data_IF_497731570119
#
_entry.id   IF_497731570119
#
_cell.length_a   1.000
_cell.length_b   1.000
_cell.length_c   1.000
_cell.angle_alpha   90.00
_cell.angle_beta   90.00
_cell.angle_gamma   90.00
#
_symmetry.space_group_name_H-M   'P 1'
#
loop_
_entity.id
_entity.type
_entity.pdbx_description
1 polymer ?
#
# COMPACT_ATOMS: atom_id res chain seq x y z
N UNK A 1 -36.34 58.50 21.69
CA UNK A 1 -37.50 57.94 22.10
C UNK A 1 -37.89 56.58 22.64
N UNK A 2 -36.97 56.21 23.89
CA UNK A 2 -38.40 55.67 24.52
C UNK A 2 -38.63 54.27 24.29
N UNK A 3 -38.86 53.21 24.98
CA UNK A 3 -38.54 52.81 26.61
C UNK A 3 -38.22 51.32 26.67
N UNK A 4 -37.33 51.15 27.28
CA UNK A 4 -37.87 50.11 28.85
C UNK A 4 -38.79 49.02 28.51
N UNK A 5 -38.35 47.72 28.63
CA UNK A 5 -38.30 47.25 30.20
C UNK A 5 -38.89 45.59 29.89
N UNK A 6 -37.81 44.93 31.03
CA UNK A 6 -38.42 43.40 31.87
C UNK A 6 -38.24 42.65 31.28
N UNK A 7 -37.13 41.93 32.37
CA UNK A 7 -36.72 40.42 33.06
C UNK A 7 -38.08 40.11 33.06
N UNK A 8 -37.82 38.47 33.40
CA UNK A 8 -38.47 38.14 35.06
C UNK A 8 -37.77 37.10 34.81
N UNK A 9 -37.35 37.11 36.25
CA UNK A 9 -36.35 35.72 36.66
C UNK A 9 -37.30 34.37 36.75
N UNK A 10 -36.60 33.62 36.86
CA UNK A 10 -37.25 32.62 37.21
C UNK A 10 -36.33 30.84 36.68
N UNK A 11 -35.22 30.59 37.83
CA UNK A 11 -34.55 30.04 37.89
C UNK A 11 -35.10 28.59 39.21
N UNK A 12 -35.01 27.71 38.94
CA UNK A 12 -35.41 26.51 39.89
C UNK A 12 -34.49 25.87 40.60
N UNK A 13 -34.76 25.33 41.84
CA UNK A 13 -33.69 25.61 42.77
C UNK A 13 -32.51 24.22 42.28
N UNK A 14 -31.63 24.69 42.62
CA UNK A 14 -30.11 23.05 42.66
C UNK A 14 -30.13 22.67 43.86
N UNK A 15 -30.97 21.22 43.41
CA UNK A 15 -30.10 19.97 44.42
C UNK A 15 -29.09 19.54 44.29
N UNK A 16 -28.37 19.78 45.33
CA UNK A 16 -27.04 19.78 45.86
C UNK A 16 -26.92 18.31 45.74
N UNK A 17 -26.72 17.65 44.82
CA UNK A 17 -25.79 16.14 45.25
C UNK A 17 -24.29 16.23 45.53
N UNK A 18 -24.63 15.43 46.71
CA UNK A 18 -23.55 15.45 47.73
C UNK A 18 -22.73 14.73 46.67
N UNK A 19 -21.35 15.26 46.89
CA UNK A 19 -20.10 14.98 46.21
C UNK A 19 -19.59 13.55 47.45
N UNK A 20 -19.38 12.16 47.08
CA UNK A 20 -18.64 11.64 47.86
C UNK A 20 -17.07 11.66 48.50
N UNK A 21 -17.02 11.89 49.90
CA UNK A 21 -15.83 12.60 50.15
C UNK A 21 -15.07 10.98 50.73
N UNK A 22 -13.75 11.31 49.82
CA UNK A 22 -13.02 9.72 49.68
C UNK A 22 -12.01 9.98 50.95
N UNK A 23 -12.00 8.87 51.47
CA UNK A 23 -11.15 9.25 52.85
C UNK A 23 -9.84 8.88 52.54
N UNK A 24 -8.72 8.87 52.95
CA UNK A 24 -7.55 8.81 52.74
C UNK A 24 -7.18 7.71 52.85
N UNK A 25 -6.79 6.57 52.11
CA UNK A 25 -5.92 5.08 52.23
C UNK A 25 -4.89 5.56 53.34
N UNK A 26 -4.53 4.89 54.19
CA UNK A 26 -3.36 4.66 54.78
C UNK A 26 -2.41 4.05 54.74
N UNK A 27 -1.18 4.32 54.28
CA UNK A 27 -0.04 3.60 53.89
C UNK A 27 0.53 2.61 54.71
N UNK A 28 0.28 1.43 54.45
CA UNK A 28 0.87 0.05 55.02
C UNK A 28 1.86 -0.46 54.23
N UNK A 29 2.73 0.47 54.44
CA UNK A 29 4.33 -0.39 54.22
C UNK A 29 4.84 -1.39 55.40
N UNK A 30 5.66 -2.47 54.85
CA UNK A 30 6.51 -2.81 55.09
C UNK A 30 8.02 -2.45 54.67
N UNK A 31 8.55 -1.95 54.88
CA UNK A 31 9.81 -1.73 54.20
C UNK A 31 10.56 -3.08 53.54
N UNK A 32 10.64 -2.96 51.60
CA UNK A 32 10.76 -3.92 51.17
C UNK A 32 12.67 -3.85 51.23
N UNK A 33 13.49 -4.48 52.18
CA UNK A 33 14.81 -4.70 51.58
C UNK A 33 15.45 -4.73 50.48
N UNK A 34 16.42 -3.66 50.15
CA UNK A 34 17.00 -3.39 49.29
C UNK A 34 17.59 -4.84 48.59
N UNK A 35 17.48 -5.45 47.54
CA UNK A 35 18.63 -6.94 47.42
C UNK A 35 20.18 -6.48 47.32
N UNK A 36 20.56 -7.16 47.87
CA UNK A 36 21.90 -7.20 48.09
C UNK A 36 22.70 -7.62 47.24
N UNK A 37 23.22 -6.42 46.35
CA UNK A 37 23.65 -7.01 44.82
C UNK A 37 25.11 -8.41 45.29
N UNK A 38 25.18 -9.38 44.42
CA UNK A 38 25.70 -10.12 44.38
C UNK A 38 27.47 -9.93 43.51
N UNK A 39 28.28 -10.59 44.47
CA UNK A 39 29.29 -10.32 44.02
C UNK A 39 29.80 -10.82 42.51
N UNK A 40 30.44 -10.11 41.67
CA UNK A 40 30.59 -9.96 40.07
C UNK A 40 31.19 -11.59 39.68
N UNK A 41 31.67 -12.31 40.40
CA UNK A 41 32.71 -13.55 40.20
C UNK A 41 31.40 -14.65 40.13
N UNK A 42 29.89 -14.58 40.15
CA UNK A 42 29.08 -15.60 39.84
C UNK A 42 27.96 -15.60 39.09
N UNK A 43 28.69 -14.86 37.86
CA UNK A 43 27.68 -14.78 36.51
C UNK A 43 28.10 -16.45 36.05
N UNK A 44 26.82 -17.00 35.54
CA UNK A 44 27.10 -18.03 35.30
C UNK A 44 26.76 -17.94 33.75
N UNK A 45 28.17 -17.95 33.12
CA UNK A 45 28.88 -18.08 32.01
C UNK A 45 27.12 -18.77 30.69
N UNK A 46 26.73 -17.72 30.41
CA UNK A 46 26.03 -18.52 28.94
C UNK A 46 26.03 -19.14 28.14
N UNK A 47 25.92 -20.45 28.96
CA UNK A 47 25.92 -21.68 27.91
C UNK A 47 24.85 -22.36 27.80
N UNK A 48 24.35 -22.03 26.52
CA UNK A 48 23.26 -22.82 25.86
C UNK A 48 21.86 -23.26 26.44
N UNK A 49 21.23 -22.08 26.62
CA UNK A 49 19.68 -22.38 26.88
C UNK A 49 19.04 -23.16 25.88
N UNK A 50 18.41 -24.32 25.51
CA UNK A 50 18.29 -24.69 24.58
C UNK A 50 16.93 -24.45 24.94
N UNK A 51 16.43 -23.68 23.82
CA UNK A 51 14.79 -23.32 23.62
C UNK A 51 13.91 -24.03 22.93
N UNK A 52 13.77 -24.69 24.51
CA UNK A 52 12.54 -25.83 24.19
C UNK A 52 11.13 -24.80 24.95
N UNK A 53 10.57 -24.49 23.60
CA UNK A 53 8.94 -24.16 24.10
C UNK A 53 8.63 -24.78 25.61
N UNK A 54 7.93 -24.34 26.44
CA UNK A 54 7.53 -25.11 27.25
C UNK A 54 6.00 -26.15 26.33
N UNK A 55 6.05 -27.37 25.99
CA UNK A 55 5.39 -28.07 25.56
C UNK A 55 3.99 -28.22 26.63
N UNK A 56 2.57 -27.62 26.55
CA UNK A 56 1.56 -27.66 27.12
C UNK A 56 1.74 -28.79 27.91
N UNK A 57 1.26 -29.09 29.02
CA UNK A 57 1.28 -30.26 30.18
C UNK A 57 0.09 -30.98 29.44
N UNK A 58 -0.35 -32.41 29.13
CA UNK A 58 -1.16 -32.63 28.40
C UNK A 58 -2.82 -32.53 29.96
N UNK A 59 -3.31 -31.68 29.60
CA UNK A 59 -4.51 -32.03 30.17
C UNK A 59 -5.67 -32.93 29.66
N UNK A 60 -5.60 -33.87 30.08
CA UNK A 60 -6.85 -35.58 29.96
C UNK A 60 -7.65 -35.26 28.88
N UNK A 61 -7.23 -36.09 28.12
CA UNK A 61 -8.65 -37.03 27.25
C UNK A 61 -9.09 -36.17 26.40
N UNK A 62 -9.02 -35.12 25.85
CA UNK A 62 -10.01 -34.70 24.40
C UNK A 62 -8.91 -34.99 23.31
N UNK A 63 -9.15 -35.66 22.58
CA UNK A 63 -8.67 -36.47 21.28
C UNK A 63 -8.30 -35.10 20.67
N UNK A 64 -6.73 -34.66 20.15
CA UNK A 64 -6.38 -33.67 19.46
C UNK A 64 -6.55 -33.86 18.08
N UNK A 65 -7.36 -32.87 17.67
CA UNK A 65 -7.73 -32.93 16.45
C UNK A 65 -6.67 -33.62 15.55
N UNK A 66 -6.80 -34.94 15.21
CA UNK A 66 -5.59 -35.40 14.18
C UNK A 66 -6.06 -34.46 13.22
N UNK A 67 -4.73 -33.56 12.77
CA UNK A 67 -4.55 -32.80 11.43
C UNK A 67 -4.77 -33.32 10.50
N UNK A 68 -6.04 -32.74 9.54
CA UNK A 68 -6.16 -34.25 8.37
C UNK A 68 -4.85 -34.01 7.59
N UNK A 69 -3.99 -35.32 7.41
CA UNK A 69 -3.16 -35.58 6.84
C UNK A 69 -3.55 -34.84 5.82
N UNK A 70 -3.33 -34.48 4.90
CA UNK A 70 -3.59 -33.28 3.39
C UNK A 70 -2.45 -34.94 2.68
N UNK A 71 -3.76 -35.07 1.75
CA UNK A 71 -3.26 -36.65 0.63
C UNK A 71 -2.51 -36.62 0.40
N UNK A 72 -1.46 -37.38 0.37
CA UNK A 72 0.27 -37.98 0.07
C UNK A 72 -0.06 -37.76 -1.62
N UNK A 73 0.57 -36.96 -2.38
CA UNK A 73 0.73 -36.99 -3.47
C UNK A 73 0.89 -38.24 -3.86
N UNK A 74 0.10 -38.84 -5.36
CA UNK A 74 0.32 -40.30 -6.19
C UNK A 74 2.06 -40.37 -6.31
N UNK A 75 2.74 -41.23 -5.59
CA UNK A 75 4.39 -41.69 -5.84
C UNK A 75 4.45 -41.96 -7.20
N UNK A 76 5.38 -41.24 -8.39
CA UNK A 76 5.25 -41.91 -9.61
C UNK A 76 5.52 -40.84 -10.65
N UNK A 77 5.62 -40.84 -11.64
CA UNK A 77 5.72 -39.58 -12.98
C UNK A 77 4.30 -38.71 -13.45
N UNK A 78 3.05 -39.51 -12.80
CA UNK A 78 2.08 -38.93 -12.45
C UNK A 78 2.21 -37.69 -11.04
N UNK A 79 2.66 -37.79 -9.92
CA UNK A 79 2.90 -37.35 -9.30
C UNK A 79 4.18 -35.72 -9.39
N UNK A 80 4.93 -36.20 -10.11
CA UNK A 80 6.09 -35.66 -10.43
C UNK A 80 5.24 -34.42 -11.61
N UNK A 81 4.34 -34.78 -12.11
CA UNK A 81 3.76 -33.69 -13.26
C UNK A 81 2.59 -33.48 -12.63
N UNK A 82 1.90 -33.11 -11.48
CA UNK A 82 0.81 -32.87 -10.52
C UNK A 82 1.92 -31.75 -10.29
N UNK A 83 2.44 -32.14 -9.08
CA UNK A 83 3.99 -30.91 -8.97
C UNK A 83 4.41 -30.12 -9.46
N UNK A 84 4.79 -30.36 -10.69
CA UNK A 84 5.17 -29.18 -11.62
C UNK A 84 4.02 -28.75 -11.82
N UNK A 85 2.67 -28.77 -12.79
CA UNK A 85 1.42 -28.25 -12.76
C UNK A 85 1.29 -27.68 -11.64
N UNK A 86 1.12 -27.65 -10.38
CA UNK A 86 0.81 -26.94 -8.91
C UNK A 86 2.14 -25.93 -9.16
N UNK A 87 3.11 -25.84 -8.95
CA UNK A 87 4.21 -25.04 -9.08
C UNK A 87 3.98 -24.15 -10.28
N UNK A 88 3.91 -24.53 -11.50
CA UNK A 88 3.47 -23.19 -12.66
C UNK A 88 2.38 -22.74 -12.42
N UNK A 89 1.13 -23.70 -11.77
CA UNK A 89 -0.44 -22.71 -11.47
C UNK A 89 0.00 -21.56 -10.56
N UNK A 90 0.51 -21.69 -9.63
CA UNK A 90 0.96 -20.61 -8.22
C UNK A 90 2.04 -19.83 -8.72
N UNK A 91 3.07 -19.97 -9.67
CA UNK A 91 4.00 -19.13 -10.29
C UNK A 91 3.14 -18.30 -11.28
N UNK A 92 2.07 -18.53 -12.14
CA UNK A 92 1.22 -17.85 -12.89
C UNK A 92 0.21 -17.34 -12.03
N UNK A 93 -0.29 -17.70 -11.00
CA UNK A 93 -1.10 -17.04 -9.47
C UNK A 93 -0.44 -15.52 -9.48
N UNK A 94 1.18 -15.94 -8.92
CA UNK A 94 1.65 -15.24 -8.20
C UNK A 94 2.23 -13.94 -9.46
N UNK A 95 2.48 -14.03 -10.63
CA UNK A 95 2.52 -13.53 -11.43
C UNK A 95 1.56 -12.62 -11.92
N UNK A 96 0.41 -13.04 -12.49
CA UNK A 96 -0.98 -12.84 -12.30
C UNK A 96 -1.49 -11.73 -11.00
N UNK A 97 -1.16 -11.73 -9.79
CA UNK A 97 -1.44 -10.94 -8.67
C UNK A 97 -0.26 -9.90 -8.38
N UNK A 98 0.89 -9.87 -9.06
CA UNK A 98 1.84 -8.76 -9.28
C UNK A 98 1.22 -7.37 -9.91
N UNK A 99 0.69 -7.96 -11.52
CA UNK A 99 0.10 -7.33 -12.48
C UNK A 99 -1.04 -6.67 -12.00
N UNK A 100 -1.99 -7.38 -11.03
CA UNK A 100 -3.37 -6.93 -10.66
C UNK A 100 -2.81 -6.19 -9.51
N UNK A 101 -1.86 -5.85 -8.94
CA UNK A 101 -1.83 -5.13 -7.71
C UNK A 101 -0.92 -3.81 -8.11
N UNK A 102 -0.29 -4.29 -9.57
CA UNK A 102 0.76 -3.04 -9.72
C UNK A 102 -0.98 -1.62 -10.26
N UNK A 103 -1.67 -2.68 -11.85
CA UNK A 103 -3.32 -1.93 -11.81
C UNK A 103 -3.84 -1.01 -10.98
N UNK A 104 -4.15 -2.05 -9.82
CA UNK A 104 -5.02 -1.78 -8.54
C UNK A 104 -4.16 -0.31 -8.26
N UNK A 105 -3.11 -0.35 -7.55
CA UNK A 105 -2.68 0.37 -7.44
C UNK A 105 -2.47 1.91 -8.09
N UNK A 106 -2.06 1.63 -9.59
CA UNK A 106 -2.44 2.80 -10.44
C UNK A 106 -3.50 3.22 -10.59
N UNK A 107 -4.72 2.46 -10.26
CA UNK A 107 -6.04 3.04 -10.33
C UNK A 107 -6.47 3.86 -9.22
N UNK A 108 -5.89 3.19 -8.13
CA UNK A 108 -5.99 4.15 -6.83
C UNK A 108 -5.61 5.11 -6.64
N UNK A 109 -3.97 5.39 -7.19
CA UNK A 109 -2.83 6.31 -7.21
C UNK A 109 -3.72 7.50 -8.47
N UNK A 110 -4.89 7.32 -9.32
CA UNK A 110 -5.22 8.21 -10.22
C UNK A 110 -6.54 9.38 -9.22
N UNK A 111 -6.63 8.57 -8.55
CA UNK A 111 -8.13 8.96 -7.89
C UNK A 111 -7.67 9.88 -6.50
N UNK A 112 -7.83 11.15 -6.61
CA UNK A 112 -7.88 12.36 -5.27
C UNK A 112 -8.13 11.38 -4.22
N UNK A 113 -7.53 11.96 -2.96
CA UNK A 113 -7.80 11.39 -1.72
C UNK A 113 -7.15 9.92 -1.53
N UNK A 114 -7.78 8.79 -2.47
CA UNK A 114 -7.54 7.35 -2.20
C UNK A 114 -5.67 7.63 -2.76
N UNK A 115 -5.43 8.05 -3.09
CA UNK A 115 -3.73 7.94 -3.52
C UNK A 115 -3.41 7.73 -2.42
N UNK A 116 -3.34 8.61 -1.07
CA UNK A 116 -2.72 8.15 0.23
C UNK A 116 -2.75 6.58 0.52
N UNK A 117 -3.67 5.39 0.15
CA UNK A 117 -3.58 4.53 0.13
C UNK A 117 -2.71 3.86 -0.51
N UNK A 118 -1.93 4.43 -2.19
CA UNK A 118 -1.35 3.87 -2.65
C UNK A 118 0.03 4.42 -1.75
N UNK A 119 0.25 5.46 -1.63
CA UNK A 119 1.55 5.96 -0.99
C UNK A 119 1.75 5.18 0.50
N UNK A 120 0.81 4.83 0.73
CA UNK A 120 0.72 4.02 2.52
C UNK A 120 0.72 2.33 1.95
N UNK A 121 0.54 2.19 0.97
CA UNK A 121 0.68 0.51 0.78
C UNK A 121 2.49 0.63 0.34
N UNK A 122 3.25 1.60 -0.64
CA UNK A 122 4.50 1.77 -1.14
C UNK A 122 5.36 1.76 0.21
N UNK A 123 4.65 2.69 0.87
CA UNK A 123 5.66 3.12 2.27
C UNK A 123 5.63 1.73 3.28
N UNK A 124 4.62 0.90 3.32
CA UNK A 124 4.52 -0.03 4.52
C UNK A 124 5.58 -1.16 3.62
N UNK A 125 5.46 -1.28 2.28
CA UNK A 125 6.11 -2.25 1.35
C UNK A 125 7.85 -2.08 1.70
N UNK A 126 8.05 -0.86 1.57
CA UNK A 126 9.71 -0.84 1.52
C UNK A 126 10.36 -0.70 3.62
N UNK A 127 9.29 -0.41 4.02
CA UNK A 127 9.32 -0.36 5.52
C UNK A 127 9.69 -1.93 6.01
N UNK A 128 8.98 -3.03 5.31
CA UNK A 128 9.20 -4.49 5.80
C UNK A 128 10.13 -4.73 4.93
N UNK A 129 10.77 -4.38 3.61
CA UNK A 129 11.76 -4.66 3.47
C UNK A 129 12.97 -4.21 4.14
N UNK A 130 13.07 -2.88 4.98
CA UNK A 130 13.88 -2.64 5.57
C UNK A 130 14.03 -3.58 6.73
N UNK A 131 13.07 -3.86 7.62
CA UNK A 131 13.00 -5.10 8.83
C UNK A 131 13.63 -6.38 8.33
N UNK A 132 13.35 -6.96 7.39
CA UNK A 132 13.48 -8.47 6.55
C UNK A 132 14.61 -8.67 5.73
N UNK A 133 15.11 -7.10 4.98
CA UNK A 133 16.04 -7.06 4.20
C UNK A 133 15.87 -8.19 2.68
N UNK A 134 14.54 -8.68 3.05
CA UNK A 134 14.22 -9.37 1.62
C UNK A 134 13.71 -8.69 0.95
N UNK A 135 13.65 -8.65 -0.67
CA UNK A 135 12.71 -7.63 -1.35
C UNK A 135 11.32 -8.08 -1.39
N UNK A 136 11.27 -9.48 -1.50
CA UNK A 136 9.97 -10.11 -1.68
C UNK A 136 9.00 -10.39 -0.23
N UNK A 137 9.73 -9.65 0.67
CA UNK A 137 8.75 -8.92 1.88
C UNK A 137 8.02 -7.80 1.42
N UNK A 138 8.76 -7.34 0.55
CA UNK A 138 7.43 -6.13 -0.03
C UNK A 138 6.20 -6.18 -0.45
N UNK A 139 6.11 -7.04 -1.02
CA UNK A 139 5.37 -7.64 -1.97
C UNK A 139 4.08 -8.23 -0.76
N UNK A 140 3.59 -7.22 -0.60
CA UNK A 140 2.13 -7.55 0.66
C UNK A 140 0.91 -7.85 -0.52
N UNK A 141 0.31 -9.02 0.11
CA UNK A 141 -0.79 -9.21 -0.32
C UNK A 141 -1.28 -9.49 -2.02
N UNK A 142 -0.63 -10.00 -2.57
CA UNK A 142 -0.11 -10.02 -4.04
C UNK A 142 -1.01 -11.33 -4.12
N UNK A 143 -1.91 -12.33 -3.47
CA UNK A 143 -2.83 -13.67 -3.31
C UNK A 143 -3.96 -12.39 -2.84
N UNK A 144 -4.26 -11.61 -2.55
CA UNK A 144 -5.65 -10.89 -2.33
C UNK A 144 -5.46 -10.39 -3.42
N UNK A 145 -4.68 -9.54 -4.11
CA UNK A 145 -4.44 -8.77 -5.59
C UNK A 145 -4.85 -9.46 -6.79
N UNK A 146 -4.45 -10.71 -6.79
CA UNK A 146 -4.99 -11.97 -7.60
C UNK A 146 -6.59 -11.79 -7.55
N UNK A 147 -6.88 -12.33 -6.54
CA UNK A 147 -8.67 -12.41 -6.50
C UNK A 147 -8.92 -11.24 -7.29
N UNK A 148 -8.71 -10.36 -6.54
CA UNK A 148 -9.10 -8.68 -7.19
C UNK A 148 -9.23 -8.80 -8.52
N UNK A 149 -8.18 -8.79 -9.04
CA UNK A 149 -7.85 -8.69 -10.61
C UNK A 149 -8.82 -9.87 -10.86
N UNK A 150 -8.66 -11.55 -10.70
CA UNK A 150 -9.51 -12.40 -10.64
C UNK A 150 -11.12 -12.15 -10.90
N UNK A 151 -11.42 -11.30 -10.26
CA UNK A 151 -13.00 -10.85 -10.12
C UNK A 151 -13.13 -9.72 -11.07
N UNK A 152 -12.46 -8.96 -11.42
CA UNK A 152 -12.37 -7.53 -12.72
C UNK A 152 -12.24 -8.13 -13.57
N UNK A 153 -11.43 -8.98 -14.20
CA UNK A 153 -10.89 -9.87 -15.54
C UNK A 153 -11.88 -11.02 -15.49
N UNK A 154 -12.73 -11.68 -14.53
CA UNK A 154 -13.12 -12.88 -15.14
C UNK A 154 -14.81 -12.10 -15.18
N UNK A 155 -15.08 -10.97 -14.40
CA UNK A 155 -16.36 -10.27 -15.19
C UNK A 155 -16.69 -9.69 -16.10
N UNK A 156 -15.66 -9.29 -16.04
CA UNK A 156 -15.32 -8.34 -17.55
C UNK A 156 -15.49 -9.22 -18.61
N UNK A 157 -14.55 -10.51 -18.65
CA UNK A 157 -14.31 -11.48 -19.58
C UNK A 157 -15.98 -12.15 -19.48
N UNK A 158 -17.22 -11.77 -19.01
CA UNK A 158 -18.66 -12.65 -18.69
C UNK A 158 -19.19 -11.46 -20.05
N UNK A 159 -19.11 -10.25 -19.86
CA UNK A 159 -19.83 -9.08 -20.37
C UNK A 159 -19.39 -9.12 -21.66
N UNK A 160 -18.16 -9.41 -22.13
CA UNK A 160 -17.94 -9.72 -23.63
C UNK A 160 -19.04 -10.33 -24.71
N UNK A 161 -19.22 -11.42 -24.24
CA UNK A 161 -20.25 -11.77 -25.01
C UNK A 161 -22.22 -11.28 -25.21
N UNK A 162 -22.00 -10.37 -23.89
CA UNK A 162 -23.36 -9.55 -23.63
C UNK A 162 -23.09 -8.46 -24.88
N UNK A 163 -22.21 -8.20 -24.66
CA UNK A 163 -21.55 -6.54 -25.61
C UNK A 163 -21.53 -6.99 -26.89
N UNK A 164 -21.36 -8.57 -27.72
CA UNK A 164 -21.38 -8.67 -28.56
C UNK A 164 -22.70 -8.93 -29.20
N UNK A 165 -23.54 -10.03 -28.72
CA UNK A 165 -25.37 -9.67 -28.91
C UNK A 165 -25.85 -8.56 -28.38
N UNK A 166 -25.77 -7.71 -27.93
CA UNK A 166 -26.16 -6.28 -27.83
C UNK A 166 -25.80 -5.47 -28.96
N UNK A 167 -24.27 -5.71 -29.91
CA UNK A 167 -24.29 -5.00 -31.21
C UNK A 167 -25.31 -5.51 -31.88
N UNK A 168 -25.53 -6.91 -31.83
CA UNK A 168 -25.86 -7.42 -33.06
C UNK A 168 -27.57 -7.33 -32.86
N UNK A 169 -28.10 -6.94 -32.10
CA UNK A 169 -29.21 -6.82 -31.64
C UNK A 169 -29.55 -5.45 -32.06
N UNK A 170 -28.80 -4.49 -31.89
CA UNK A 170 -28.66 -2.73 -32.14
C UNK A 170 -28.50 -2.78 -34.19
N UNK A 171 -27.64 -3.72 -34.58
CA UNK A 171 -27.71 -3.91 -35.94
C UNK A 171 -29.08 -4.39 -36.32
N UNK A 172 -29.47 -5.32 -35.93
CA UNK A 172 -30.65 -5.91 -36.32
C UNK A 172 -32.03 -4.72 -36.32
N UNK A 173 -31.82 -4.03 -35.05
CA UNK A 173 -33.52 -3.56 -34.93
C UNK A 173 -32.61 -1.96 -35.99
N UNK A 174 -31.56 -1.24 -36.30
CA UNK A 174 -31.31 -0.52 -37.61
C UNK A 174 -31.99 -0.90 -38.94
N UNK A 175 -32.33 -2.39 -38.91
CA UNK A 175 -32.46 -2.63 -40.06
C UNK A 175 -33.82 -2.29 -40.12
N UNK A 176 -34.78 -3.69 -39.67
CA UNK A 176 -36.22 -3.72 -39.45
C UNK A 176 -36.28 -3.76 -37.77
N UNK A 177 -36.85 -2.88 -37.42
CA UNK A 177 -37.22 -3.19 -36.13
C UNK A 177 -38.00 -3.77 -35.32
N UNK A 178 -38.92 -4.14 -36.18
CA UNK A 178 -40.02 -5.28 -36.16
C UNK A 178 -39.92 -6.40 -36.65
N UNK A 179 -38.65 -6.44 -36.82
CA UNK A 179 -38.93 -7.63 -37.43
C UNK A 179 -38.08 -8.84 -36.75
N UNK A 180 -38.40 -10.46 -37.02
CA UNK A 180 -38.35 -11.49 -36.67
C UNK A 180 -37.04 -11.50 -36.31
N UNK A 181 -35.49 -10.95 -36.70
CA UNK A 181 -34.46 -11.24 -36.27
C UNK A 181 -34.27 -10.06 -35.36
N UNK A 182 -34.74 -8.93 -35.02
CA UNK A 182 -34.29 -7.82 -34.15
C UNK A 182 -35.46 -8.38 -33.00
N UNK A 183 -36.23 -8.90 -32.82
CA UNK A 183 -36.53 -9.92 -31.75
C UNK A 183 -36.40 -10.86 -30.67
N UNK A 184 -35.34 -12.08 -31.85
CA UNK A 184 -34.53 -13.08 -31.69
C UNK A 184 -33.64 -12.60 -31.01
N UNK A 185 -32.64 -11.60 -31.40
CA UNK A 185 -31.63 -10.93 -30.70
C UNK A 185 -32.09 -10.26 -29.49
N UNK A 186 -32.92 -9.67 -29.19
CA UNK A 186 -33.71 -9.13 -28.19
C UNK A 186 -33.68 -10.22 -26.84
N UNK A 187 -34.18 -11.74 -27.53
CA UNK A 187 -34.99 -12.06 -26.22
C UNK A 187 -33.11 -13.05 -25.99
N UNK A 188 -32.46 -13.45 -27.16
CA UNK A 188 -31.00 -14.19 -26.58
C UNK A 188 -30.43 -13.09 -25.51
N UNK A 189 -30.41 -11.92 -25.91
CA UNK A 189 -29.38 -10.90 -24.94
C UNK A 189 -30.09 -11.07 -23.58
N UNK A 190 -31.07 -11.07 -23.56
CA UNK A 190 -32.11 -11.54 -22.35
C UNK A 190 -31.59 -12.82 -21.58
N UNK A 191 -31.49 -13.99 -21.94
CA UNK A 191 -31.54 -14.78 -21.50
C UNK A 191 -30.40 -14.92 -21.75
N UNK A 192 -29.08 -14.67 -22.25
CA UNK A 192 -27.98 -14.57 -21.78
C UNK A 192 -26.96 -13.42 -21.02
N UNK A 193 -27.83 -12.32 -20.81
CA UNK A 193 -27.84 -11.44 -19.55
C UNK A 193 -28.48 -12.44 -18.02
N UNK A 194 -29.19 -12.81 -17.84
CA UNK A 194 -29.57 -13.50 -16.76
C UNK A 194 -28.80 -14.58 -16.65
N UNK A 195 -28.20 -15.92 -17.54
CA UNK A 195 -27.60 -16.61 -17.45
C UNK A 195 -26.19 -16.36 -16.92
N UNK A 196 -25.49 -15.31 -17.29
CA UNK A 196 -24.36 -14.98 -17.04
C UNK A 196 -24.32 -13.80 -15.47
N UNK A 197 -25.72 -13.35 -15.44
CA UNK A 197 -25.61 -12.83 -13.94
C UNK A 197 -25.60 -13.88 -13.30
N UNK A 198 -26.44 -14.76 -13.56
CA UNK A 198 -26.27 -16.05 -12.37
C UNK A 198 -24.77 -16.60 -12.37
N UNK A 199 -23.96 -16.97 -13.46
CA UNK A 199 -23.25 -17.58 -13.17
C UNK A 199 -22.14 -16.15 -12.80
N UNK A 200 -21.79 -15.02 -13.09
CA UNK A 200 -21.03 -14.22 -11.86
C UNK A 200 -21.16 -14.23 -10.73
N UNK A 201 -22.79 -14.20 -10.57
CA UNK A 201 -23.02 -14.55 -8.95
C UNK A 201 -22.04 -16.25 -8.19
N UNK A 202 -22.47 -16.82 -9.05
CA UNK A 202 -22.00 -18.28 -8.12
C UNK A 202 -20.51 -18.06 -8.56
N UNK A 203 -19.70 -17.53 -9.46
CA UNK A 203 -18.22 -17.22 -9.23
C UNK A 203 -18.45 -16.56 -8.25
N UNK A 204 -18.49 -15.46 -7.89
CA UNK A 204 -18.32 -14.68 -7.13
C UNK A 204 -18.79 -15.26 -5.37
N UNK A 205 -19.30 -16.21 -5.38
CA UNK A 205 -19.92 -16.74 -4.07
C UNK A 205 -18.88 -18.34 -3.63
N UNK A 206 -18.37 -18.30 -5.20
CA UNK A 206 -17.08 -19.23 -5.13
C UNK A 206 -15.56 -18.66 -4.43
N UNK A 207 -16.00 -17.86 -3.89
CA UNK A 207 -14.38 -17.22 -3.93
C UNK A 207 -14.20 -16.24 -5.28
N UNK A 208 -14.22 -15.93 -6.13
CA UNK A 208 -13.80 -15.33 -7.11
C UNK A 208 -12.71 -15.21 -8.06
N UNK A 209 -12.17 -16.51 -7.78
CA UNK A 209 -10.64 -16.81 -8.97
C UNK A 209 -11.05 -16.97 -9.78
N UNK A 210 -10.13 -16.61 -11.17
CA UNK A 210 -10.13 -16.05 -12.32
C UNK A 210 -10.96 -17.81 -13.03
N UNK A 211 -10.43 -18.93 -12.45
CA UNK A 211 -10.84 -20.19 -12.83
C UNK A 211 -12.31 -20.40 -12.37
N UNK A 212 -12.93 -19.72 -11.62
CA UNK A 212 -14.44 -19.84 -11.57
C UNK A 212 -15.53 -19.27 -12.75
N UNK A 213 -14.97 -18.11 -13.24
CA UNK A 213 -15.69 -17.43 -14.30
C UNK A 213 -15.40 -18.60 -15.59
N UNK A 214 -13.76 -19.43 -15.94
CA UNK A 214 -13.80 -19.64 -16.55
C UNK A 214 -14.35 -21.12 -17.14
N UNK A 215 -14.71 -21.91 -15.99
CA UNK A 215 -15.44 -23.70 -15.76
C UNK A 215 -16.79 -23.03 -15.27
N UNK A 216 -17.83 -22.98 -16.63
CA UNK A 216 -19.44 -22.58 -15.52
C UNK A 216 -19.63 -23.80 -15.03
N UNK A 217 -19.49 -24.78 -15.69
CA UNK A 217 -19.98 -26.42 -14.93
C UNK A 217 -19.84 -26.34 -13.46
N UNK A 218 -18.71 -26.26 -12.78
CA UNK A 218 -18.11 -26.48 -11.80
C UNK A 218 -18.69 -25.45 -10.15
N UNK A 219 -18.89 -24.26 -10.96
CA UNK A 219 -19.56 -23.36 -9.57
C UNK A 219 -21.14 -23.63 -9.37
N UNK A 220 -21.99 -24.53 -10.20
CA UNK A 220 -23.16 -24.99 -9.73
C UNK A 220 -23.58 -25.70 -8.74
N UNK A 221 -22.26 -26.63 -8.88
CA UNK A 221 -22.44 -27.84 -8.49
C UNK A 221 -21.31 -27.93 -7.05
N UNK A 222 -21.03 -26.96 -7.28
CA UNK A 222 -20.20 -26.28 -5.26
C UNK A 222 -21.21 -25.60 -4.54
N UNK A 223 -22.00 -24.76 -5.51
CA UNK A 223 -22.94 -24.01 -4.64
C UNK A 223 -23.80 -24.60 -4.21
N UNK A 224 -24.93 -25.67 -4.84
CA UNK A 224 -25.30 -26.82 -4.44
C UNK A 224 -25.39 -27.83 -3.43
N UNK A 225 -23.62 -27.58 -3.32
CA UNK A 225 -23.36 -28.86 -2.53
C UNK A 225 -23.10 -27.59 -1.17
N UNK A 226 -22.61 -26.41 -1.07
CA UNK A 226 -22.61 -25.30 0.11
C UNK A 226 -24.04 -25.25 0.41
N UNK A 227 -24.90 -24.96 -0.38
CA UNK A 227 -26.03 -24.82 -0.01
C UNK A 227 -26.61 -26.18 1.20
N UNK A 228 -26.36 -27.17 0.42
CA UNK A 228 -27.01 -28.60 1.19
C UNK A 228 -26.59 -28.74 2.68
N UNK A 229 -24.78 -28.30 2.53
CA UNK A 229 -24.64 -28.69 3.96
C UNK A 229 -25.04 -27.31 5.27
N UNK A 230 -25.94 -26.19 5.00
CA UNK A 230 -26.12 -25.26 5.65
C UNK A 230 -25.02 -24.27 6.25
N UNK A 231 -25.49 -23.27 6.17
CA UNK A 231 -24.12 -22.13 6.42
C UNK A 231 -24.11 -21.03 5.35
N UNK A 232 -24.30 -21.39 4.04
CA UNK A 232 -23.69 -20.65 2.67
C UNK A 232 -23.69 -19.09 2.71
N UNK A 233 -24.94 -18.32 3.63
CA UNK A 233 -24.61 -17.18 4.07
C UNK A 233 -24.12 -16.59 4.65
N UNK A 234 -23.79 -17.30 6.12
CA UNK A 234 -22.50 -16.80 7.01
C UNK A 234 -21.25 -17.36 6.30
N UNK A 235 -20.80 -17.78 5.70
CA UNK A 235 -19.21 -18.19 5.27
C UNK A 235 -19.38 -17.02 4.12
N UNK A 236 -20.26 -17.18 3.22
CA UNK A 236 -19.94 -16.05 2.22
C UNK A 236 -20.08 -14.46 2.84
N UNK A 237 -20.45 -13.75 3.48
CA UNK A 237 -20.67 -12.77 4.21
C UNK A 237 -19.65 -12.94 5.21
N UNK A 238 -18.97 -13.60 5.79
CA UNK A 238 -17.72 -13.86 6.64
C UNK A 238 -16.36 -13.69 5.92
N UNK A 239 -16.42 -14.47 4.56
CA UNK A 239 -15.31 -14.43 3.73
C UNK A 239 -15.26 -13.06 2.78
N UNK A 240 -16.12 -12.59 2.58
CA UNK A 240 -16.53 -10.81 1.77
C UNK A 240 -15.90 -9.91 3.17
N UNK A 241 -16.20 -10.17 4.62
CA UNK A 241 -15.79 -9.39 5.40
C UNK A 241 -14.35 -9.41 6.07
N UNK A 242 -13.98 -10.67 6.24
CA UNK A 242 -12.55 -10.67 6.67
C UNK A 242 -11.44 -10.33 4.85
N UNK A 243 -12.17 -10.75 3.96
CA UNK A 243 -11.24 -10.36 2.80
C UNK A 243 -10.84 -8.52 2.90
N UNK A 244 -11.87 -8.12 3.31
CA UNK A 244 -12.13 -6.67 3.28
C UNK A 244 -11.27 -5.84 4.32
N UNK A 245 -11.37 -6.44 5.41
CA UNK A 245 -10.14 -6.72 6.59
C UNK A 245 -8.79 -6.61 5.98
N UNK A 246 -8.62 -7.89 5.51
CA UNK A 246 -7.60 -8.11 5.23
C UNK A 246 -6.54 -6.94 4.61
N UNK A 247 -7.60 -6.29 3.63
CA UNK A 247 -6.87 -5.43 3.05
C UNK A 247 -6.25 -4.00 3.83
N UNK A 248 -6.28 -4.09 5.20
CA UNK A 248 -6.16 -2.71 6.22
C UNK A 248 -6.18 -1.20 5.16
N UNK A 249 -7.51 -1.15 4.41
CA UNK A 249 -7.34 0.20 4.03
C UNK A 249 -7.20 1.48 4.69
N UNK A 250 -7.74 1.60 5.88
CA UNK A 250 -7.53 2.51 6.83
C UNK A 250 -6.49 2.57 7.37
N UNK A 251 -5.50 1.56 7.54
CA UNK A 251 -4.05 1.38 7.94
C UNK A 251 -3.07 1.98 7.13
N UNK A 252 -3.01 1.77 5.63
CA UNK A 252 -2.62 2.74 4.50
C UNK A 252 -2.89 4.11 4.48
N UNK A 253 -4.49 3.98 4.28
CA UNK A 253 -4.88 5.76 4.38
C UNK A 253 -4.00 6.41 5.18
N UNK A 254 -3.81 6.25 6.77
CA UNK A 254 -3.65 7.02 7.48
C UNK A 254 -1.87 6.87 7.54
N UNK A 255 -1.24 5.52 7.13
CA UNK A 255 0.14 5.48 6.78
C UNK A 255 0.53 6.75 5.76
N UNK A 256 -0.22 6.80 4.26
CA UNK A 256 0.01 7.19 3.53
C UNK A 256 0.07 8.74 3.76
N UNK A 257 -1.27 8.99 4.11
CA UNK A 257 -1.19 10.84 4.85
C UNK A 257 -0.41 11.26 5.92
N UNK A 258 -0.02 10.70 6.44
CA UNK A 258 0.99 11.19 7.57
C UNK A 258 2.65 11.03 6.57
N UNK A 259 2.86 10.00 5.84
CA UNK A 259 3.92 9.59 4.78
C UNK A 259 4.04 10.90 3.41
N UNK A 260 2.76 11.63 3.48
CA UNK A 260 2.69 12.81 2.32
C UNK A 260 3.06 13.72 3.76
N UNK A 261 2.02 14.06 4.53
CA UNK A 261 2.44 15.32 5.56
C UNK A 261 3.98 15.36 5.42
N UNK A 262 4.63 14.70 6.31
CA UNK A 262 5.89 14.67 6.66
C UNK A 262 6.80 15.40 5.44
N UNK A 263 6.49 14.62 4.48
CA UNK A 263 7.67 14.98 3.25
C UNK A 263 7.09 16.37 2.43
N UNK A 264 5.74 16.33 2.84
CA UNK A 264 5.74 18.24 2.26
C UNK A 264 5.97 19.26 3.19
N UNK A 265 5.76 19.02 4.10
CA UNK A 265 6.64 20.31 4.93
C UNK A 265 7.84 20.36 5.06
N UNK A 266 9.12 19.15 4.52
CA UNK A 266 10.17 19.20 4.56
C UNK A 266 9.99 20.25 3.17
N UNK A 267 9.24 19.71 1.43
CA UNK A 267 9.43 19.97 0.67
C UNK A 267 8.92 21.47 0.08
N UNK A 268 7.70 21.96 0.96
CA UNK A 268 7.22 23.19 0.96
C UNK A 268 7.79 24.56 0.74
N UNK A 269 8.74 24.81 1.83
CA UNK A 269 10.07 25.76 1.68
C UNK A 269 10.37 25.85 0.78
N UNK A 270 11.57 25.01 0.29
CA UNK A 270 12.37 25.36 -0.83
C UNK A 270 12.12 25.45 -2.61
N UNK A 271 10.70 24.54 -2.39
CA UNK A 271 9.98 24.67 -3.79
C UNK A 271 9.10 25.94 -3.81
N UNK A 272 8.57 26.62 -2.49
CA UNK A 272 8.42 28.19 -2.71
C UNK A 272 9.15 29.12 -3.09
N UNK A 273 10.38 28.96 -2.46
CA UNK A 273 11.18 29.82 -3.06
C UNK A 273 11.86 29.40 -3.97
N UNK A 274 11.97 28.40 -4.63
CA UNK A 274 12.08 27.98 -5.95
C UNK A 274 10.91 29.03 -7.24
N UNK A 275 10.11 28.82 -6.71
CA UNK A 275 8.28 29.54 -7.34
C UNK A 275 8.73 30.98 -7.10
N UNK A 276 8.94 31.77 -5.98
CA UNK A 276 9.49 32.89 -5.99
C UNK A 276 10.57 33.52 -6.89
N UNK A 277 11.81 32.63 -6.97
CA UNK A 277 12.56 32.64 -7.70
C UNK A 277 12.62 33.25 -9.52
N UNK A 278 11.51 33.10 -9.77
CA UNK A 278 11.08 34.32 -10.97
C UNK A 278 11.05 35.40 -11.17
N UNK A 279 11.20 35.94 -9.63
CA UNK A 279 10.76 37.45 -9.46
C UNK A 279 11.72 37.78 -9.11
N UNK A 280 12.57 36.85 -7.85
CA UNK A 280 13.88 37.29 -7.57
C UNK A 280 15.01 36.45 -7.54
N UNK A 281 15.86 36.19 -8.82
CA UNK A 281 16.68 34.92 -8.54
C UNK A 281 17.37 34.56 -7.84
N UNK A 282 17.93 35.14 -6.92
CA UNK A 282 18.84 34.89 -5.99
C UNK A 282 17.74 34.05 -4.33
N UNK A 283 16.26 34.37 -4.24
CA UNK A 283 15.61 33.89 -3.66
C UNK A 283 15.83 32.06 -4.10
N UNK A 284 15.55 31.53 -5.62
CA UNK A 284 15.43 30.74 -6.74
C UNK A 284 16.56 30.02 -6.35
N UNK A 285 17.71 30.52 -6.35
CA UNK A 285 19.21 30.54 -6.20
C UNK A 285 19.77 29.04 -4.82
N UNK A 286 18.77 30.20 -3.61
CA UNK A 286 18.89 29.67 -2.41
C UNK A 286 18.07 28.13 -2.03
N UNK A 287 16.44 28.18 -2.79
CA UNK A 287 15.46 27.31 -3.01
C UNK A 287 16.30 26.48 -3.42
N UNK A 288 17.21 26.34 -4.57
CA UNK A 288 17.85 25.12 -5.04
C UNK A 288 18.37 24.48 -4.07
N UNK A 289 19.11 25.42 -3.38
CA UNK A 289 20.40 25.03 -2.69
C UNK A 289 19.67 24.34 -1.29
N UNK A 290 18.59 24.14 -1.32
CA UNK A 290 17.61 24.42 0.32
C UNK A 290 17.03 23.06 -0.19
N UNK A 291 16.38 22.66 -1.34
CA UNK A 291 16.27 21.59 -2.00
C UNK A 291 16.89 19.93 -2.35
N UNK A 292 18.26 21.04 -2.93
CA UNK A 292 19.21 19.65 -2.97
C UNK A 292 19.46 18.87 -1.65
N UNK A 293 19.38 19.74 -0.78
CA UNK A 293 20.00 19.65 0.77
C UNK A 293 18.19 18.61 1.12
N UNK A 294 17.33 19.13 1.13
CA UNK A 294 16.36 18.62 1.33
C UNK A 294 16.08 16.93 0.68
N UNK A 295 16.01 16.83 -0.72
CA UNK A 295 15.96 15.68 -1.45
C UNK A 295 16.96 14.37 -0.99
N UNK A 296 18.43 15.07 -0.70
CA UNK A 296 19.04 14.12 -0.01
C UNK A 296 18.28 12.86 1.35
N UNK A 297 17.79 13.84 1.90
CA UNK A 297 17.00 13.56 2.97
C UNK A 297 15.77 12.59 3.07
N UNK A 298 14.97 13.48 2.47
CA UNK A 298 13.55 13.19 2.44
C UNK A 298 13.03 11.55 1.92
N UNK A 299 14.02 11.04 1.45
CA UNK A 299 13.37 9.55 0.81
C UNK A 299 13.42 8.23 2.20
N UNK A 300 14.65 9.21 2.63
CA UNK A 300 15.00 8.28 3.90
C UNK A 300 14.60 8.54 5.21
N UNK A 301 14.31 9.64 5.45
CA UNK A 301 13.34 10.25 6.67
C UNK A 301 12.28 9.58 6.59
N UNK A 302 11.56 9.29 5.58
CA UNK A 302 9.86 8.64 4.65
C UNK A 302 10.11 7.21 5.56
N UNK A 303 11.01 6.23 4.92
CA UNK A 303 11.73 5.15 5.60
C UNK A 303 11.67 4.82 7.10
N UNK A 304 12.74 5.94 7.52
CA UNK A 304 12.79 6.04 9.00
C UNK A 304 11.68 6.04 9.79
N UNK A 305 10.41 7.06 9.23
CA UNK A 305 9.23 6.74 9.79
C UNK A 305 8.76 5.77 9.72
N UNK A 306 8.50 5.35 8.32
CA UNK A 306 7.92 3.75 8.47
C UNK A 306 8.38 2.83 9.39
N UNK A 307 9.35 3.09 9.55
CA UNK A 307 10.21 1.68 10.42
C UNK A 307 10.12 1.97 11.84
N UNK A 308 10.21 3.56 12.36
CA UNK A 308 9.67 3.85 13.63
C UNK A 308 8.23 3.54 13.62
N UNK A 309 7.22 4.04 13.15
CA UNK A 309 6.05 4.45 12.98
C UNK A 309 5.66 5.91 13.88
N UNK A 310 6.32 6.72 13.97
CA UNK A 310 6.14 7.81 14.50
C UNK A 310 6.08 9.35 14.15
N UNK A 311 5.28 10.16 14.11
CA UNK A 311 5.49 11.35 13.06
C UNK A 311 7.06 12.18 13.56
N UNK A 312 7.15 12.00 14.56
CA UNK A 312 9.13 12.85 15.04
C UNK A 312 9.93 12.11 14.34
N UNK A 313 9.97 11.17 13.63
CA UNK A 313 10.82 10.26 13.36
C UNK A 313 11.12 11.16 11.71
N UNK A 314 10.42 12.14 10.98
CA UNK A 314 10.75 12.94 10.42
C UNK A 314 12.04 14.06 10.94
N UNK A 315 12.08 14.14 12.15
CA UNK A 315 12.82 15.41 12.38
C UNK A 315 14.45 14.77 13.06
N UNK A 316 14.48 13.75 12.84
CA UNK A 316 15.80 13.09 12.92
C UNK A 316 16.74 12.65 12.20
N UNK A 317 16.83 13.91 11.44
CA UNK A 317 18.13 14.02 10.22
C UNK A 317 19.12 13.10 10.48
N UNK A 318 19.81 12.83 12.28
CA UNK A 318 20.86 12.97 12.56
C UNK A 318 21.16 11.37 12.03
N UNK A 319 20.02 11.14 12.64
CA UNK A 319 19.85 9.54 12.88
C UNK A 319 19.62 8.51 11.28
N UNK A 320 19.18 8.98 10.61
CA UNK A 320 19.46 8.92 8.76
C UNK A 320 20.47 9.36 8.04
N UNK A 321 21.58 10.08 8.80
CA UNK A 321 22.87 10.42 8.86
C UNK A 321 23.76 9.32 9.01
N UNK A 322 23.40 8.97 10.65
CA UNK A 322 24.26 7.76 11.14
C UNK A 322 24.13 6.72 10.05
N UNK A 323 22.77 6.09 9.66
CA UNK A 323 22.54 4.54 8.91
C UNK A 323 23.12 5.14 7.39
N UNK A 324 23.15 6.17 6.43
CA UNK A 324 23.47 6.15 5.46
C UNK A 324 25.49 6.01 5.89
N UNK A 325 26.07 6.53 7.24
CA UNK A 325 27.64 6.23 7.29
C UNK A 325 27.55 4.73 7.14
N UNK A 326 26.89 4.02 7.79
CA UNK A 326 27.23 2.53 7.62
C UNK A 326 26.73 1.58 6.07
N UNK A 327 25.81 2.35 5.83
CA UNK A 327 25.40 1.39 4.14
C UNK A 327 25.79 2.54 2.48
N UNK A 328 26.51 3.37 3.11
CA UNK A 328 26.57 4.63 2.06
C UNK A 328 26.47 4.32 0.58
N UNK A 329 27.01 3.48 -0.09
CA UNK A 329 26.96 2.87 -1.55
C UNK A 329 25.82 2.49 -1.96
N UNK A 330 25.00 1.43 -1.24
CA UNK A 330 23.33 1.59 -0.46
C UNK A 330 22.29 2.43 -1.07
N UNK A 331 22.81 3.34 -0.33
CA UNK A 331 21.92 4.65 0.05
C UNK A 331 22.20 5.55 -1.56
N UNK A 332 22.90 5.42 -2.12
CA UNK A 332 23.85 6.33 -3.40
C UNK A 332 23.10 5.13 -4.62
N UNK A 333 22.93 4.33 -4.45
CA UNK A 333 22.26 3.29 -5.47
C UNK A 333 20.86 3.48 -5.48
N UNK A 334 20.31 3.07 -3.90
CA UNK A 334 18.57 3.37 -4.26
C UNK A 334 18.40 4.51 -4.08
N UNK A 335 19.24 6.10 -4.25
CA UNK A 335 18.88 7.17 -4.06
C UNK A 335 18.72 7.02 -5.91
N UNK A 336 19.89 6.84 -6.34
CA UNK A 336 20.10 6.80 -7.77
C UNK A 336 19.29 6.08 -8.79
N UNK A 337 18.74 5.21 -8.75
CA UNK A 337 17.43 4.30 -9.19
C UNK A 337 16.09 5.22 -8.84
N UNK A 338 16.28 5.86 -7.22
CA UNK A 338 14.69 6.53 -7.29
C UNK A 338 14.56 7.61 -8.27
N UNK A 339 15.43 8.72 -8.49
CA UNK A 339 15.96 9.58 -9.03
C UNK A 339 16.15 9.46 -10.95
N UNK A 340 16.54 8.59 -11.47
CA UNK A 340 16.55 8.08 -12.85
C UNK A 340 15.15 7.56 -13.22
N UNK A 341 14.22 6.79 -12.00
CA UNK A 341 13.10 6.19 -12.24
C UNK A 341 12.13 7.18 -12.44
N UNK A 342 12.21 9.04 -11.53
CA UNK A 342 11.55 9.88 -12.03
C UNK A 342 11.58 10.31 -13.06
N UNK A 343 12.54 10.78 -14.15
CA UNK A 343 12.97 10.85 -14.97
C UNK A 343 11.62 10.72 -15.92
N UNK A 344 11.26 9.56 -16.29
CA UNK A 344 10.40 9.33 -17.30
C UNK A 344 8.98 10.00 -17.14
N UNK A 345 8.40 10.40 -15.61
CA UNK A 345 7.56 10.73 -15.28
C UNK A 345 7.66 12.52 -15.53
N UNK A 346 8.72 12.90 -15.78
CA UNK A 346 8.45 14.55 -16.65
C UNK A 346 8.30 14.14 -18.05
N UNK A 347 8.85 13.40 -18.99
CA UNK A 347 8.12 13.53 -20.34
C UNK A 347 6.92 13.45 -20.14
N UNK A 348 5.87 12.74 -19.28
CA UNK A 348 4.81 12.21 -19.26
C UNK A 348 3.88 13.63 -18.98
N UNK A 349 4.68 14.38 -18.41
CA UNK A 349 3.93 16.06 -18.50
C UNK A 349 3.61 16.96 -19.66
N UNK A 350 4.42 16.73 -20.51
CA UNK A 350 4.73 17.10 -22.01
C UNK A 350 3.55 16.92 -22.95
N UNK A 351 2.94 15.98 -22.67
CA UNK A 351 1.81 15.58 -23.50
C UNK A 351 0.17 15.34 -23.00
N UNK A 352 -0.34 16.15 -23.56
CA UNK A 352 -2.20 16.39 -22.98
C UNK A 352 -2.79 14.72 -23.39
N UNK A 353 -3.19 13.95 -21.76
CA UNK A 353 -3.47 12.84 -21.52
C UNK A 353 -4.82 13.07 -21.19
N UNK A 354 -5.46 12.15 -22.44
CA UNK A 354 -7.08 12.23 -22.30
C UNK A 354 -7.39 11.93 -21.41
N UNK A 355 -8.66 12.32 -20.63
CA UNK A 355 -9.05 11.89 -19.32
C UNK A 355 -9.38 10.53 -19.15
N UNK A 356 -9.87 9.57 -20.12
CA UNK A 356 -10.25 8.55 -20.15
C UNK A 356 -8.92 7.60 -20.04
N UNK A 357 -7.65 8.04 -20.24
CA UNK A 357 -6.34 7.24 -20.28
C UNK A 357 -5.54 7.71 -18.66
N UNK A 358 -6.38 8.66 -18.00
CA UNK A 358 -5.47 8.89 -17.33
C UNK A 358 -5.07 7.84 -16.04
N UNK A 359 -4.92 6.69 -16.25
CA UNK A 359 -4.62 5.65 -15.20
C UNK A 359 -3.40 5.09 -15.82
N UNK A 360 -2.78 5.27 -17.12
CA UNK A 360 -2.10 4.91 -17.78
C UNK A 360 -0.48 5.72 -17.06
N UNK A 361 -0.34 7.00 -17.39
CA UNK A 361 0.69 7.39 -16.56
C UNK A 361 0.76 7.08 -15.02
N UNK A 362 -0.45 6.61 -14.43
CA UNK A 362 -0.31 6.37 -12.92
C UNK A 362 0.03 4.88 -12.67
N UNK A 363 0.30 4.19 -13.88
CA UNK A 363 0.03 2.63 -14.44
C UNK A 363 2.00 2.25 -14.45
N UNK A 364 2.81 3.47 -15.52
CA UNK A 364 3.96 4.17 -15.89
C UNK A 364 4.51 4.11 -13.86
N UNK A 365 3.59 5.42 -13.45
CA UNK A 365 4.10 5.72 -12.16
C UNK A 365 4.79 4.67 -11.10
N UNK A 366 3.80 3.77 -11.37
CA UNK A 366 3.53 2.57 -10.00
C UNK A 366 4.70 1.71 -10.87
N UNK A 367 4.88 1.21 -11.76
CA UNK A 367 5.96 0.43 -12.64
C UNK A 367 7.17 1.33 -12.12
N UNK A 368 7.52 2.09 -11.86
CA UNK A 368 8.69 2.88 -12.04
C UNK A 368 9.08 2.44 -10.36
N UNK A 369 8.41 3.66 -9.55
CA UNK A 369 8.36 3.77 -8.21
C UNK A 369 8.19 2.69 -7.17
N UNK A 370 7.32 2.03 -7.47
CA UNK A 370 7.43 0.44 -6.56
C UNK A 370 8.54 0.02 -6.56
N UNK A 371 9.84 -0.43 -7.22
CA UNK A 371 10.78 -0.90 -7.37
C UNK A 371 11.86 0.00 -6.82
N UNK A 372 11.46 0.96 -6.96
CA UNK A 372 12.45 2.05 -6.04
C UNK A 372 12.08 2.47 -5.10
N UNK A 373 11.32 2.12 -4.49
CA UNK A 373 10.82 2.24 -3.15
C UNK A 373 11.12 0.87 -2.25
N UNK A 374 11.46 -0.31 -3.08
CA UNK A 374 11.74 -1.54 -2.50
C UNK A 374 13.07 -1.53 -1.90
N UNK A 375 13.86 -0.99 -3.42
CA UNK A 375 15.73 -0.75 -3.28
C UNK A 375 15.74 0.13 -2.16
N UNK A 376 15.21 1.18 -1.92
CA UNK A 376 15.01 2.18 -0.49
C UNK A 376 14.90 1.60 0.59
N UNK A 377 14.10 1.15 0.80
CA UNK A 377 14.02 -0.24 1.82
C UNK A 377 15.06 -1.12 2.12
N UNK A 378 15.48 -1.66 1.20
CA UNK A 378 16.81 -2.66 0.86
C UNK A 378 18.07 -2.13 1.59
N UNK A 379 18.27 -0.70 1.20
CA UNK A 379 19.70 0.20 1.28
C UNK A 379 19.29 0.93 2.88
N UNK A 380 17.90 0.90 3.49
CA UNK A 380 18.17 1.07 4.85
C UNK A 380 18.14 -0.26 5.41
N UNK A 381 17.58 -1.22 5.07
CA UNK A 381 17.49 -2.24 5.56
C UNK A 381 18.97 -2.96 5.98
N UNK A 382 19.79 -2.58 4.91
CA UNK A 382 21.15 -3.22 4.72
C UNK A 382 22.31 -2.15 5.93
N UNK A 383 22.02 -0.97 6.13
CA UNK A 383 22.36 0.22 7.67
C UNK A 383 21.64 -0.34 8.74
N UNK A 384 20.74 -1.09 8.75
CA UNK A 384 19.91 -1.36 10.24
C UNK A 384 21.31 -2.73 10.55
N UNK A 385 21.30 -3.66 9.68
CA UNK A 385 22.46 -5.02 10.21
C UNK A 385 23.46 -4.40 10.27
N UNK A 386 24.15 -3.64 10.07
CA UNK A 386 25.83 -2.83 10.34
C UNK A 386 25.81 -2.19 11.54
N UNK A 387 26.33 -2.61 12.35
CA UNK A 387 26.92 -1.26 13.34
C UNK A 387 27.92 -0.47 12.96
N UNK A 388 29.03 -0.86 12.56
CA UNK A 388 29.79 0.11 12.37
C UNK A 388 30.17 0.64 10.82
N UNK A 389 30.32 2.06 10.69
CA UNK A 389 30.63 2.82 9.61
C UNK A 389 31.17 2.34 8.79
N UNK A 390 31.14 2.59 7.17
CA UNK A 390 32.20 2.33 6.44
C UNK A 390 33.38 3.29 6.36
N UNK A 391 34.03 2.77 5.46
CA UNK A 391 35.55 3.88 5.48
C UNK A 391 35.14 4.66 4.60
N UNK A 392 36.20 6.20 5.14
CA UNK A 392 35.60 7.31 3.71
C UNK A 392 35.86 7.44 2.97
N UNK A 393 36.50 6.63 1.95
CA UNK A 393 36.37 6.83 0.49
C UNK A 393 35.07 6.16 0.29
N UNK A 394 34.23 5.25 0.61
CA UNK A 394 33.02 4.49 0.36
C UNK A 394 32.02 5.90 0.84
N UNK A 395 32.12 6.71 1.74
CA UNK A 395 31.14 7.40 2.30
C UNK A 395 31.52 8.84 1.67
N UNK A 396 32.80 9.44 0.64
CA UNK A 396 32.58 10.17 0.22
C UNK A 396 32.58 9.87 -1.95
N UNK A 397 32.81 8.89 -2.28
CA UNK A 397 32.29 8.57 -3.40
C UNK A 397 30.62 8.54 -3.55
N UNK A 398 30.16 8.01 -2.51
CA UNK A 398 28.76 7.88 -2.61
C UNK A 398 28.05 9.31 -1.98
N UNK A 399 28.56 10.25 -1.64
CA UNK A 399 28.20 11.80 -1.31
C UNK A 399 28.21 12.42 -2.66
N UNK A 400 29.06 12.44 -3.49
CA UNK A 400 29.65 12.70 -4.47
C UNK A 400 28.32 12.34 -5.72
N UNK A 401 28.24 10.89 -6.06
CA UNK A 401 27.18 10.71 -6.71
C UNK A 401 25.73 11.03 -6.51
N UNK A 402 25.28 11.26 -5.36
CA UNK A 402 24.08 11.64 -4.92
C UNK A 402 24.09 13.15 -4.99
N UNK A 403 24.88 13.76 -5.06
CA UNK A 403 25.29 15.07 -5.11
C UNK A 403 25.22 15.88 -6.60
N UNK A 404 25.39 14.93 -7.82
CA UNK A 404 25.52 15.10 -8.86
C UNK A 404 24.08 14.87 -9.41
N UNK A 405 23.66 13.46 -9.21
CA UNK A 405 22.42 13.13 -9.17
C UNK A 405 21.42 14.20 -8.93
N UNK A 406 21.32 14.60 -7.38
CA UNK A 406 20.90 15.62 -7.33
C UNK A 406 20.80 16.66 -7.76
N UNK A 407 21.92 17.48 -8.51
CA UNK A 407 21.74 18.36 -8.97
C UNK A 407 21.36 18.87 -10.40
N UNK A 408 21.32 17.60 -11.09
CA UNK A 408 21.12 17.40 -12.40
C UNK A 408 19.42 17.51 -11.98
N UNK A 409 18.97 16.50 -11.08
CA UNK A 409 17.70 15.94 -10.95
C UNK A 409 17.12 17.86 -10.87
N UNK A 410 17.47 18.69 -9.69
CA UNK A 410 16.80 20.39 -9.25
C UNK A 410 17.13 21.09 -10.96
N UNK A 411 18.32 21.10 -11.49
CA UNK A 411 18.32 21.50 -12.76
C UNK A 411 17.00 21.30 -13.28
N UNK A 412 16.65 19.68 -13.91
CA UNK A 412 15.68 19.18 -14.77
C UNK A 412 14.29 19.90 -14.13
N UNK A 413 14.02 19.50 -12.76
CA UNK A 413 13.19 20.38 -11.87
C UNK A 413 12.28 22.51 -12.26
N UNK A 414 13.65 22.73 -12.32
CA UNK A 414 13.79 24.02 -12.61
C UNK A 414 13.20 24.62 -13.71
N UNK A 415 13.91 23.69 -14.83
CA UNK A 415 13.42 24.00 -16.35
C UNK A 415 12.10 23.85 -16.55
N UNK A 416 11.66 22.44 -15.76
CA UNK A 416 10.15 21.73 -16.05
C UNK A 416 8.75 22.61 -16.07
N UNK A 417 9.03 24.10 -15.06
CA UNK A 417 8.03 24.60 -14.57
C UNK A 417 7.94 25.74 -16.00
N UNK A 418 9.25 25.73 -16.76
CA UNK A 418 9.04 26.41 -18.38
C UNK A 418 8.29 25.83 -19.44
N UNK A 419 8.13 24.76 -19.04
CA UNK A 419 8.12 24.08 -20.32
C UNK A 419 6.53 22.84 -19.71
N UNK A 420 6.16 22.66 -18.52
CA UNK A 420 4.80 22.40 -18.05
C UNK A 420 3.66 23.29 -18.34
N UNK A 421 2.58 22.82 -18.56
CA UNK A 421 1.08 23.79 -19.42
C UNK A 421 0.61 24.58 -17.68
N UNK A 422 1.32 23.95 -16.44
CA UNK A 422 0.28 24.35 -15.41
C UNK A 422 1.27 25.41 -14.85
N UNK A 423 2.64 25.85 -15.38
CA UNK A 423 3.78 26.47 -15.61
C UNK A 423 4.40 26.46 -13.67
N UNK A 424 4.44 27.12 -12.91
CA UNK A 424 4.75 27.37 -11.30
C UNK A 424 4.04 26.55 -10.91
N UNK A 425 2.70 26.25 -10.99
CA UNK A 425 2.16 24.54 -10.18
C UNK A 425 2.36 23.17 -10.19
N UNK A 426 3.38 23.26 -11.48
CA UNK A 426 4.25 22.23 -12.01
C UNK A 426 5.55 22.00 -10.83
N UNK A 427 5.79 23.21 -10.14
CA UNK A 427 6.81 22.71 -9.37
C UNK A 427 6.19 21.85 -8.31
N UNK A 428 5.54 22.16 -7.49
CA UNK A 428 4.44 21.30 -6.50
C UNK A 428 4.39 19.85 -6.69
N UNK A 429 3.98 19.73 -7.95
CA UNK A 429 3.52 18.12 -8.67
C UNK A 429 4.76 17.51 -8.73
N UNK A 430 6.00 17.64 -8.87
CA UNK A 430 7.22 17.23 -9.54
C UNK A 430 8.00 15.98 -8.73
N UNK A 431 7.79 16.49 -7.39
CA UNK A 431 8.19 15.69 -6.39
C UNK A 431 6.85 13.91 -6.27
N UNK A 432 6.17 13.62 -7.43
CA UNK A 432 5.23 12.90 -7.14
C UNK A 432 5.78 11.27 -6.56
N UNK A 433 7.27 11.06 -6.66
CA UNK A 433 7.95 9.80 -6.23
C UNK A 433 8.01 10.20 -4.57
N UNK A 434 8.00 11.19 -3.94
CA UNK A 434 7.78 11.42 -2.43
C UNK A 434 6.48 11.60 -1.96
N UNK A 435 6.26 12.53 -3.11
CA UNK A 435 4.19 12.72 -2.86
C UNK A 435 3.51 12.14 -3.54
N UNK A 436 2.38 11.26 -3.49
CA UNK A 436 1.53 10.71 -4.88
C UNK A 436 0.75 12.06 -5.33
N UNK A 437 1.29 12.95 -5.87
CA UNK A 437 0.64 13.85 -6.28
C UNK A 437 0.07 13.52 -7.75
N UNK A 438 -0.72 13.18 -8.30
CA UNK A 438 -0.62 12.71 -9.53
C UNK A 438 -1.42 14.25 -10.22
N UNK A 439 -1.33 13.74 -11.36
CA UNK A 439 -1.59 15.57 -12.15
C UNK A 439 -2.88 15.97 -11.85
N UNK A 440 -2.89 17.04 -11.12
CA UNK A 440 -3.73 17.89 -10.42
C UNK A 440 -4.47 18.52 -11.47
N UNK A 441 -3.88 18.77 -12.49
CA UNK A 441 -4.83 19.45 -13.38
C UNK A 441 -5.92 18.99 -14.39
N UNK A 442 -5.83 17.81 -13.97
CA UNK A 442 -6.96 16.92 -15.40
C UNK A 442 -8.38 17.29 -14.86
#
# INVERSE_FOLDING_TARGET
>A
MRALGQSPSGLPPHDSEEIPVVLPVKPTSPAAELPTLLPLDEIPTVEQVPFALPVPEAANGDEVPVAELAPQPPRGFFGFLWHVGQRIGSAWEWCFGIVALMIGLAVLAAIPLVQFLTLGYLLEASGRVAKTGKLQSGLIGVRSAARLGGFVLGTWLMVLPLRLVSSMWTSAQLIDPDGTAATGWKITLIVLTVLMLIHIAMAWACGGRLRHFLVPFANPLRVAWYIWRGGFWSQSRDGVWNFAKSLRLHYYFWLGFRGFLGAFLWLAVPITMLAVGRKVPLIGFLGALVLIWVLLLVPFLQLHFVVQNRFGAFLEVFEVRRHFRRAPIAFAFAFFITLLFAVPLYLLKIEMIPREAAWLPTLVFIAFIFPARLLSGWAFGRSLRRQKPRNFVFRWTARFTMLAVTLLYVVIVYFSQYAAWEGIWSLYEQHAFLLPVPFLGM
#
